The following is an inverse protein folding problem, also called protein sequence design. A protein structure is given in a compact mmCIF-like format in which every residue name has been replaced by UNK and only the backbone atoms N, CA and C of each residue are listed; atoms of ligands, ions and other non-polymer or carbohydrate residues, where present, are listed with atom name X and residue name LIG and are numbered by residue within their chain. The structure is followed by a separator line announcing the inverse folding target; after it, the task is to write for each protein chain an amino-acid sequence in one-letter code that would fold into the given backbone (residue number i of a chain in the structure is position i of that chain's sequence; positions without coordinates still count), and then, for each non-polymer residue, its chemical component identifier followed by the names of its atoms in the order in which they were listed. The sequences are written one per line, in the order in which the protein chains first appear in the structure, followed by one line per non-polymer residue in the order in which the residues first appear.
data_IF_913031300424
#
_entry.id   IF_913031300424
#
_cell.length_a   1.000
_cell.length_b   1.000
_cell.length_c   1.000
_cell.angle_alpha   90.00
_cell.angle_beta   90.00
_cell.angle_gamma   90.00
#
_symmetry.space_group_name_H-M   'P 1'
#
loop_
_entity.id
_entity.type
_entity.pdbx_description
1 polymer ?
#
# COMPACT_ATOMS: atom_id res chain seq x y z
N UNK A 1 30.01 7.83 8.57
CA UNK A 1 29.69 6.53 8.72
C UNK A 1 27.73 6.20 9.59
N UNK A 2 27.10 5.84 8.24
CA UNK A 2 25.48 5.92 8.46
C UNK A 2 25.20 4.44 9.68
N UNK A 3 24.60 4.49 10.73
CA UNK A 3 23.87 3.06 11.11
C UNK A 3 23.10 2.95 10.53
N UNK A 4 22.57 1.95 9.47
CA UNK A 4 22.05 0.80 9.27
C UNK A 4 20.88 0.21 10.19
N UNK A 5 19.48 0.45 10.07
CA UNK A 5 18.72 -0.06 10.96
C UNK A 5 17.84 -1.04 10.03
N UNK A 6 18.10 -2.08 10.72
CA UNK A 6 17.52 -3.33 10.10
C UNK A 6 15.94 -3.94 10.88
N UNK A 7 15.15 -4.09 10.04
CA UNK A 7 13.87 -4.37 10.29
C UNK A 7 13.70 -5.76 10.80
N UNK A 8 13.24 -6.68 11.11
CA UNK A 8 12.87 -8.26 11.17
C UNK A 8 11.56 -8.34 10.71
N UNK A 9 11.27 -8.79 10.07
CA UNK A 9 9.90 -9.91 9.34
C UNK A 9 9.06 -9.68 10.60
N UNK A 10 8.92 -9.71 11.71
CA UNK A 10 8.28 -10.04 12.85
C UNK A 10 8.00 -8.29 13.20
N UNK A 11 9.16 -8.24 13.38
CA UNK A 11 8.46 -6.29 13.96
C UNK A 11 7.68 -5.73 12.68
N UNK A 12 8.03 -5.92 11.65
CA UNK A 12 7.86 -5.58 10.12
C UNK A 12 5.91 -5.48 10.24
N UNK A 13 5.77 -6.79 10.50
CA UNK A 13 4.38 -7.73 10.92
C UNK A 13 3.86 -6.87 12.32
N UNK A 14 4.21 -6.39 12.94
CA UNK A 14 3.39 -6.17 14.86
C UNK A 14 3.65 -4.59 13.95
N UNK A 15 4.35 -4.07 13.43
CA UNK A 15 4.38 -2.61 13.07
C UNK A 15 3.35 -2.44 12.08
N UNK A 16 2.97 -3.26 11.09
CA UNK A 16 1.47 -3.67 10.36
C UNK A 16 0.34 -3.42 10.96
N UNK A 17 0.48 -4.14 11.74
CA UNK A 17 -1.03 -4.33 12.74
C UNK A 17 -1.25 -3.19 13.52
N UNK A 18 0.03 -2.30 14.10
CA UNK A 18 -0.21 -1.53 14.47
C UNK A 18 -0.96 -0.03 13.60
N UNK A 19 -0.48 0.33 12.57
CA UNK A 19 -0.48 1.36 11.97
C UNK A 19 -2.02 1.27 11.25
N UNK A 20 -2.56 -0.57 11.07
CA UNK A 20 -3.82 -0.61 11.01
C UNK A 20 -4.95 -0.36 11.83
N UNK A 21 -4.20 -0.60 13.29
CA UNK A 21 -4.87 -0.32 13.66
C UNK A 21 -5.38 0.99 14.24
N UNK A 22 -3.97 1.93 14.10
CA UNK A 22 -4.52 3.64 13.68
C UNK A 22 -5.31 3.91 12.89
N UNK A 23 -5.31 3.47 11.68
CA UNK A 23 -6.40 3.37 11.09
C UNK A 23 -7.43 3.44 11.20
N UNK A 24 -8.05 2.40 12.11
CA UNK A 24 -8.87 1.97 12.34
C UNK A 24 -9.92 2.88 13.28
N UNK A 25 -8.86 3.34 14.31
CA UNK A 25 -9.00 4.14 15.81
C UNK A 25 -9.24 5.49 15.07
N UNK A 26 -8.80 5.84 13.82
CA UNK A 26 -9.27 6.81 13.42
C UNK A 26 -10.54 7.24 12.74
N UNK A 27 -11.06 6.38 12.89
CA UNK A 27 -12.46 6.02 11.79
C UNK A 27 -12.70 6.17 10.77
N UNK A 28 -11.17 5.81 9.68
CA UNK A 28 -11.30 6.22 8.51
C UNK A 28 -11.68 4.80 8.07
N UNK A 29 -12.14 4.12 7.36
CA UNK A 29 -12.74 2.76 6.85
C UNK A 29 -12.94 2.82 5.47
N UNK A 30 -11.38 2.07 4.48
CA UNK A 30 -11.59 2.25 3.86
C UNK A 30 -12.10 0.55 2.95
N UNK A 31 -12.48 1.21 1.60
CA UNK A 31 -13.09 0.78 0.53
C UNK A 31 -12.44 -0.20 -0.15
N UNK A 32 -11.06 0.44 -0.57
CA UNK A 32 -10.08 0.09 -1.09
C UNK A 32 -8.73 -0.05 -0.69
N UNK A 33 -8.02 -1.35 -0.55
CA UNK A 33 -6.47 -1.17 -0.11
C UNK A 33 -5.41 -1.58 -1.24
N UNK A 34 -4.82 -0.20 -1.42
CA UNK A 34 -3.83 -0.12 -2.55
C UNK A 34 -2.44 -0.72 -2.06
N UNK A 35 -1.75 -1.68 -2.29
CA UNK A 35 -0.32 -2.05 -1.62
C UNK A 35 0.52 -1.91 -3.12
N UNK A 36 1.51 -1.10 -2.70
CA UNK A 36 2.43 -0.30 -3.61
C UNK A 36 4.01 -1.92 -3.66
N UNK A 37 3.94 -2.84 -4.84
CA UNK A 37 4.34 -3.48 -5.03
C UNK A 37 6.32 -2.83 -5.11
N UNK A 38 6.61 -3.25 -4.64
CA UNK A 38 6.55 -5.05 -3.60
C UNK A 38 7.01 -5.16 -2.24
N UNK A 39 7.52 -4.02 -1.69
CA UNK A 39 7.71 -3.80 0.04
C UNK A 39 6.52 -3.40 0.48
N UNK A 40 5.42 -2.82 0.04
CA UNK A 40 4.30 -2.66 0.78
C UNK A 40 3.20 -3.75 0.62
N UNK A 41 3.55 -4.49 -0.14
CA UNK A 41 2.65 -5.76 0.11
C UNK A 41 2.29 -6.54 1.26
N UNK A 42 3.50 -7.12 1.93
CA UNK A 42 3.32 -7.39 3.76
C UNK A 42 2.56 -6.36 4.55
N UNK A 43 2.93 -5.79 4.10
CA UNK A 43 2.00 -4.41 4.92
C UNK A 43 0.18 -4.19 4.55
N UNK A 44 0.73 -4.44 2.93
CA UNK A 44 -1.09 -4.39 2.89
C UNK A 44 -1.56 -5.66 3.38
N UNK A 45 -1.41 -7.05 3.10
CA UNK A 45 -1.62 -8.20 3.53
C UNK A 45 -2.16 -7.86 5.27
N UNK A 46 -1.22 -7.56 5.63
CA UNK A 46 -1.60 -7.24 7.32
C UNK A 46 -2.71 -6.08 7.81
N UNK A 47 -2.50 -5.71 7.04
CA UNK A 47 -3.74 -4.62 7.17
C UNK A 47 -5.18 -4.90 6.58
N UNK A 48 -5.14 -5.45 5.40
CA UNK A 48 -6.29 -5.98 4.90
C UNK A 48 -6.94 -7.16 5.89
N UNK A 49 -5.72 -7.76 6.26
CA UNK A 49 -6.59 -9.03 7.36
C UNK A 49 -7.04 -8.59 8.80
N UNK A 50 -6.41 -7.10 9.38
CA UNK A 50 -6.93 -6.22 10.09
C UNK A 50 -8.23 -5.88 10.26
N UNK A 51 -8.69 -5.30 9.02
CA UNK A 51 -9.97 -4.89 8.63
C UNK A 51 -10.86 -5.60 8.48
N UNK A 52 -10.84 -7.50 7.39
CA UNK A 52 -11.15 -8.31 7.77
C UNK A 52 -11.96 -8.48 9.09
N UNK A 53 -10.44 -8.79 10.21
CA UNK A 53 -10.90 -9.01 11.45
C UNK A 53 -12.20 -8.20 11.84
N UNK A 54 -11.72 -7.33 11.75
CA UNK A 54 -12.50 -5.90 12.75
C UNK A 54 -14.10 -5.97 11.86
N UNK A 55 -14.54 -6.81 10.77
CA UNK A 55 -15.50 -6.66 10.33
C UNK A 55 -15.68 -5.17 9.23
N UNK A 56 -14.56 -5.18 8.58
CA UNK A 56 -14.49 -3.70 7.24
C UNK A 56 -14.33 -4.78 6.15
N UNK A 57 -15.41 -4.80 5.63
CA UNK A 57 -14.65 -4.90 3.90
C UNK A 57 -14.14 -4.27 3.32
N UNK A 58 -13.03 -4.74 2.67
CA UNK A 58 -12.38 -3.72 1.65
C UNK A 58 -12.12 -5.00 0.22
N UNK A 59 -12.04 -3.96 -0.31
CA UNK A 59 -11.80 -4.79 -1.86
C UNK A 59 -9.64 -4.26 -2.08
N UNK A 60 -8.71 -4.97 -2.35
CA UNK A 60 -7.41 -4.84 -2.44
C UNK A 60 -6.71 -4.99 -3.27
N UNK A 61 -6.06 -4.41 -3.82
CA UNK A 61 -4.89 -4.96 -5.10
C UNK A 61 -3.30 -4.06 -4.65
N UNK A 62 -2.16 -5.08 -5.45
CA UNK A 62 -1.40 -4.61 -5.56
C UNK A 62 -0.54 -3.63 -7.00
N UNK A 63 -0.20 -2.68 -6.78
CA UNK A 63 0.20 -2.14 -8.06
C UNK A 63 1.38 -2.09 -8.29
N UNK A 64 2.53 -1.74 -9.05
CA UNK A 64 3.86 -1.78 -9.26
C UNK A 64 3.86 -0.44 -9.87
N UNK A 65 5.11 0.24 -8.99
CA UNK A 65 5.91 1.27 -9.58
C UNK A 65 7.03 1.30 -10.08
N UNK A 66 7.59 1.77 -11.25
CA UNK A 66 9.27 1.71 -11.54
C UNK A 66 9.72 3.51 -11.86
N UNK A 67 10.60 3.71 -11.63
CA UNK A 67 11.54 5.25 -11.93
C UNK A 67 11.57 4.75 -13.66
N UNK A 68 12.08 5.72 -14.44
CA UNK A 68 12.54 5.86 -15.70
C UNK A 68 13.68 5.67 -15.04
N UNK A 69 14.19 5.17 -16.25
CA UNK A 69 16.11 5.07 -16.91
C UNK A 69 16.59 5.94 -16.43
N UNK A 70 17.19 6.51 -15.45
CA UNK A 70 17.85 8.12 -15.49
C UNK A 70 18.72 8.34 -16.87
N UNK A 71 19.07 7.44 -17.89
CA UNK A 71 19.95 7.33 -18.70
C UNK A 71 19.29 7.54 -19.82
N UNK A 72 18.23 7.55 -20.14
CA UNK A 72 16.90 7.92 -21.27
C UNK A 72 16.92 9.48 -21.52
N UNK A 73 16.31 9.81 -19.98
CA UNK A 73 16.25 11.30 -20.09
C UNK A 73 15.42 11.97 -18.88
N UNK A 74 16.56 12.16 -18.38
CA UNK A 74 16.52 12.72 -16.66
C UNK A 74 15.14 13.68 -16.65
N UNK A 75 15.18 14.84 -17.64
CA UNK A 75 14.00 15.70 -17.59
C UNK A 75 12.54 15.46 -17.55
N UNK A 76 12.56 14.12 -18.20
CA UNK A 76 10.99 13.17 -18.01
C UNK A 76 10.61 13.04 -16.60
N UNK A 77 11.97 12.72 -16.22
CA UNK A 77 11.71 12.28 -14.19
C UNK A 77 10.47 11.48 -14.06
N UNK A 78 9.93 10.97 -13.50
CA UNK A 78 8.74 10.29 -13.15
C UNK A 78 8.53 8.77 -12.96
N UNK A 79 7.54 8.75 -12.35
CA UNK A 79 7.44 6.81 -12.14
C UNK A 79 6.30 6.23 -12.74
N UNK A 80 6.47 5.07 -13.49
CA UNK A 80 5.46 4.18 -13.77
C UNK A 80 4.98 3.47 -13.24
N UNK A 81 3.72 3.47 -13.28
CA UNK A 81 2.39 3.08 -12.65
C UNK A 81 2.01 1.66 -13.56
N UNK A 82 2.60 0.68 -12.92
CA UNK A 82 1.72 -1.11 -13.74
C UNK A 82 0.50 -1.30 -12.63
N UNK A 83 -0.77 -1.69 -13.60
CA UNK A 83 -1.82 -2.24 -13.02
C UNK A 83 -2.85 -1.59 -12.61
N UNK A 84 -2.93 -0.62 -13.32
CA UNK A 84 -3.73 0.70 -12.99
C UNK A 84 -5.57 0.02 -13.63
N UNK A 85 -5.44 -1.07 -14.25
CA UNK A 85 -6.56 -1.48 -14.73
C UNK A 85 -7.62 -1.96 -13.74
N UNK A 86 -7.13 -2.79 -13.20
CA UNK A 86 -8.12 -2.53 -12.30
C UNK A 86 -9.02 -1.80 -11.30
N UNK A 87 -7.95 -0.86 -11.01
CA UNK A 87 -8.44 0.21 -10.44
C UNK A 87 -9.39 1.10 -10.90
N UNK A 88 -9.01 1.24 -12.48
CA UNK A 88 -10.04 2.23 -13.45
C UNK A 88 -11.00 1.12 -13.43
N UNK A 89 -11.10 0.35 -13.40
CA UNK A 89 -12.51 -0.58 -13.91
C UNK A 89 -13.44 -0.24 -12.21
N UNK A 90 -12.77 -0.41 -11.43
CA UNK A 90 -13.20 -0.52 -10.19
C UNK A 90 -13.24 0.24 -8.88
N UNK A 91 -12.39 1.92 -9.09
CA UNK A 91 -12.70 2.49 -8.35
C UNK A 91 -13.57 3.74 -8.85
N UNK A 92 -14.90 3.82 -7.92
CA UNK A 92 -15.85 5.31 -8.33
C UNK A 92 -15.10 6.61 -7.17
N UNK A 93 -16.24 7.25 -7.55
CA UNK A 93 -16.45 8.17 -6.77
C UNK A 93 -16.76 8.15 -5.22
N UNK A 94 -17.11 7.57 -4.52
CA UNK A 94 -17.80 7.31 -3.21
C UNK A 94 -16.29 6.17 -2.55
N UNK A 95 -15.14 5.76 -3.08
CA UNK A 95 -14.49 4.93 -2.50
C UNK A 95 -13.36 5.50 -1.65
N UNK A 96 -13.23 5.26 -0.85
CA UNK A 96 -12.24 5.48 0.00
C UNK A 96 -10.99 4.37 0.24
N UNK A 97 -9.62 5.14 -0.75
CA UNK A 97 -8.58 4.48 -0.47
C UNK A 97 -7.50 4.65 0.12
N UNK A 98 -7.01 3.68 0.53
CA UNK A 98 -5.71 3.55 2.05
C UNK A 98 -4.34 2.87 0.68
N UNK A 99 -3.94 3.85 0.81
CA UNK A 99 -2.71 3.50 0.09
C UNK A 99 -0.80 3.45 0.58
#
# INVERSE_FOLDING_TARGET
MTDKQYLSAEQLLIDSFRLAKAVFDSGFEPSMIIAIWRGGVPIGIAVQEFFAFSGVETDHIAIRTSSYDAGIDQRLGGVRVHGLNYLIKHVCAQDRLLI
#
